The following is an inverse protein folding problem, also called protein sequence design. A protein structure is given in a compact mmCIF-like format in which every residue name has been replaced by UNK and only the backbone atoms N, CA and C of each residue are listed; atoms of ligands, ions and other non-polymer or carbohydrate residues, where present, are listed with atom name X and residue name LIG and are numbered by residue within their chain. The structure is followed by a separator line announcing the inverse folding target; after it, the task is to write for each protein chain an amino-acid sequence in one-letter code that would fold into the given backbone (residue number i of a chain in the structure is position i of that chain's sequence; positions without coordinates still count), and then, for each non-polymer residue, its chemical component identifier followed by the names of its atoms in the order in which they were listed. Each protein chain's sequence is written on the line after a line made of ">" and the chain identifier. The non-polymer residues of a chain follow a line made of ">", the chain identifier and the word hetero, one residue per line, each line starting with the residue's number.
data_IF_538274458185
#
_entry.id   IF_538274458185
#
_cell.length_a   1.000
_cell.length_b   1.000
_cell.length_c   1.000
_cell.angle_alpha   90.00
_cell.angle_beta   90.00
_cell.angle_gamma   90.00
#
_symmetry.space_group_name_H-M   'P 1'
#
loop_
_entity.id
_entity.type
_entity.pdbx_description
1 polymer ?
#
# COMPACT_ATOMS: atom_id res chain seq x y z
N UNK A 1 -37.84 -27.56 -47.02
CA UNK A 1 -37.13 -27.61 -45.53
C UNK A 1 -35.31 -26.41 -45.52
N UNK A 2 -35.95 -25.46 -45.59
CA UNK A 2 -35.13 -23.89 -45.21
C UNK A 2 -34.40 -24.58 -44.01
N UNK A 3 -32.66 -24.62 -44.25
CA UNK A 3 -31.71 -24.90 -43.13
C UNK A 3 -31.80 -23.19 -43.11
N UNK A 4 -32.29 -23.35 -41.62
CA UNK A 4 -31.74 -21.45 -41.06
C UNK A 4 -30.25 -21.59 -41.15
N UNK A 5 -29.75 -20.22 -41.55
CA UNK A 5 -28.39 -19.99 -41.12
C UNK A 5 -27.97 -20.00 -39.71
N UNK A 6 -26.74 -21.08 -39.47
CA UNK A 6 -26.15 -20.65 -38.29
C UNK A 6 -25.57 -19.21 -37.67
N UNK A 7 -25.81 -18.25 -36.38
CA UNK A 7 -25.98 -17.37 -36.72
C UNK A 7 -24.07 -16.92 -36.19
N UNK A 8 -23.22 -17.65 -36.55
CA UNK A 8 -21.78 -18.02 -36.40
C UNK A 8 -21.50 -16.78 -35.86
N UNK A 9 -21.43 -15.86 -36.96
CA UNK A 9 -20.81 -14.07 -36.90
C UNK A 9 -20.83 -14.12 -35.05
N UNK A 10 -22.27 -13.93 -34.66
CA UNK A 10 -22.99 -13.32 -32.92
C UNK A 10 -22.51 -13.81 -32.08
N UNK A 11 -22.31 -15.38 -32.03
CA UNK A 11 -21.56 -16.42 -31.79
C UNK A 11 -20.01 -16.18 -31.36
N UNK A 12 -19.37 -15.57 -32.33
CA UNK A 12 -17.86 -15.64 -32.53
C UNK A 12 -18.05 -14.03 -31.96
N UNK A 13 -18.90 -12.90 -32.10
CA UNK A 13 -18.67 -11.36 -31.22
C UNK A 13 -18.69 -11.78 -29.97
N UNK A 14 -19.66 -12.29 -29.48
CA UNK A 14 -20.20 -12.86 -28.38
C UNK A 14 -18.76 -13.71 -27.20
N UNK A 15 -18.27 -14.58 -27.95
CA UNK A 15 -17.04 -15.17 -27.33
C UNK A 15 -15.81 -14.16 -27.05
N UNK A 16 -15.84 -13.38 -27.79
CA UNK A 16 -14.88 -12.27 -28.32
C UNK A 16 -15.00 -11.13 -26.98
N UNK A 17 -15.98 -10.92 -26.73
CA UNK A 17 -16.11 -10.02 -25.40
C UNK A 17 -16.41 -10.53 -24.35
N UNK A 18 -16.47 -11.82 -24.22
CA UNK A 18 -15.91 -13.03 -22.79
C UNK A 18 -14.80 -12.99 -22.53
N UNK A 19 -13.52 -12.69 -23.30
CA UNK A 19 -11.96 -12.70 -23.65
C UNK A 19 -11.69 -11.73 -22.95
N UNK A 20 -12.59 -10.54 -23.03
CA UNK A 20 -11.93 -9.01 -22.62
C UNK A 20 -11.90 -8.78 -20.84
N UNK A 21 -10.95 -9.40 -20.57
CA UNK A 21 -11.02 -9.07 -18.88
C UNK A 21 -10.79 -7.61 -18.86
N UNK A 22 -11.38 -6.97 -17.92
CA UNK A 22 -10.71 -5.70 -17.55
C UNK A 22 -9.31 -6.28 -16.39
N UNK A 23 -8.46 -5.91 -17.09
CA UNK A 23 -7.37 -5.27 -16.10
C UNK A 23 -7.69 -4.33 -15.23
N UNK A 24 -8.24 -4.65 -14.19
CA UNK A 24 -8.04 -3.60 -13.36
C UNK A 24 -7.19 -3.47 -12.28
N UNK A 25 -6.38 -2.24 -13.04
CA UNK A 25 -5.37 -1.48 -12.29
C UNK A 25 -5.63 -1.31 -11.11
N UNK A 26 -4.85 -2.06 -10.39
CA UNK A 26 -4.99 -2.62 -8.92
C UNK A 26 -5.13 -0.87 -7.78
N UNK A 27 -6.20 0.10 -7.86
CA UNK A 27 -6.45 1.04 -6.61
C UNK A 27 -6.63 0.50 -5.40
N UNK A 28 -5.90 0.43 -4.41
CA UNK A 28 -6.39 -0.10 -3.28
C UNK A 28 -7.01 1.00 -2.45
N UNK A 29 -8.13 0.26 -2.26
CA UNK A 29 -9.67 0.86 -0.94
C UNK A 29 -9.55 0.36 0.03
N UNK A 30 -9.23 0.70 1.45
CA UNK A 30 -9.37 -0.36 2.32
C UNK A 30 -9.82 0.94 3.23
N UNK A 31 -10.53 0.10 4.25
CA UNK A 31 -11.12 1.03 5.47
C UNK A 31 -10.45 -0.19 6.77
N UNK A 32 -10.08 0.53 7.21
CA UNK A 32 -9.35 -0.33 8.85
C UNK A 32 -10.34 0.40 9.82
N UNK A 33 -10.71 -0.83 10.70
CA UNK A 33 -11.66 0.29 12.05
C UNK A 33 -10.64 -0.67 12.97
N UNK A 34 -10.46 -0.02 13.67
CA UNK A 34 -10.12 -0.37 15.58
C UNK A 34 -9.10 -1.46 15.26
N UNK A 35 -8.61 -1.80 14.62
CA UNK A 35 -7.15 -2.43 14.36
C UNK A 35 -5.78 -1.97 15.25
N UNK A 36 -5.21 -3.44 15.52
CA UNK A 36 -4.10 -3.18 16.67
C UNK A 36 -3.02 -3.86 15.87
N UNK A 37 -3.09 -4.30 14.94
CA UNK A 37 -1.76 -4.97 14.32
C UNK A 37 -0.59 -3.65 13.91
N UNK A 38 0.58 -4.54 14.54
CA UNK A 38 1.70 -3.18 14.62
C UNK A 38 2.52 -3.24 13.29
N UNK A 39 1.92 -3.93 12.05
CA UNK A 39 2.18 -3.90 10.64
C UNK A 39 1.21 -4.63 9.76
N UNK A 40 0.71 -3.26 8.60
CA UNK A 40 -0.35 -3.91 7.72
C UNK A 40 0.17 -3.62 6.15
N UNK A 41 0.39 -4.44 5.41
CA UNK A 41 0.66 -4.95 4.05
C UNK A 41 -0.54 -4.55 3.26
N UNK A 42 -0.21 -3.48 2.28
CA UNK A 42 -1.24 -3.63 1.49
C UNK A 42 -0.51 -3.91 0.00
N UNK A 43 0.53 -3.68 -0.51
CA UNK A 43 0.62 -4.10 -2.02
C UNK A 43 2.36 -4.17 -1.80
N UNK A 44 2.40 -5.40 -2.85
CA UNK A 44 3.81 -5.89 -3.13
C UNK A 44 3.89 -5.63 -4.95
N UNK A 45 4.61 -4.85 -5.38
CA UNK A 45 4.95 -4.44 -6.75
C UNK A 45 6.39 -4.08 -7.32
N UNK A 46 6.43 -4.53 -8.44
CA UNK A 46 7.50 -3.88 -9.43
C UNK A 46 7.53 -2.52 -10.02
N UNK A 47 8.76 -1.79 -9.02
CA UNK A 47 8.68 -0.24 -9.29
C UNK A 47 9.78 -0.21 -10.76
N UNK A 48 9.91 0.31 -11.50
CA UNK A 48 10.86 1.00 -12.95
C UNK A 48 11.60 2.41 -11.96
N UNK A 49 12.55 2.63 -12.61
CA UNK A 49 13.10 4.06 -12.21
C UNK A 49 12.05 5.36 -12.59
N UNK A 50 11.02 4.82 -12.91
CA UNK A 50 9.54 5.61 -12.69
C UNK A 50 8.28 5.54 -11.93
N UNK A 51 8.59 4.66 -11.25
CA UNK A 51 8.12 4.28 -10.04
C UNK A 51 7.09 5.36 -8.91
N UNK A 52 6.06 5.53 -8.70
CA UNK A 52 5.45 5.96 -8.02
C UNK A 52 4.28 5.45 -6.66
N UNK A 53 4.26 5.46 -5.70
CA UNK A 53 3.25 5.29 -4.91
C UNK A 53 2.44 6.47 -4.36
N UNK A 54 0.99 6.93 -4.89
CA UNK A 54 0.35 7.41 -4.21
C UNK A 54 -0.62 7.21 -3.08
N UNK A 55 -0.70 7.86 -1.60
CA UNK A 55 -1.53 7.10 -0.58
C UNK A 55 -1.99 8.41 -0.24
N UNK A 56 -3.22 8.18 0.12
CA UNK A 56 -4.27 8.82 0.94
C UNK A 56 -4.85 8.37 2.00
N UNK A 57 -4.77 8.91 2.97
CA UNK A 57 -5.68 8.73 3.74
C UNK A 57 -6.71 9.59 4.94
N UNK A 58 -7.64 9.10 5.17
CA UNK A 58 -8.60 10.01 5.60
C UNK A 58 -9.59 9.59 6.96
N UNK A 59 -10.01 10.19 7.88
CA UNK A 59 -11.00 9.78 9.71
C UNK A 59 -9.81 8.94 10.05
N UNK A 60 -8.51 9.24 10.54
CA UNK A 60 -8.04 8.83 10.80
C UNK A 60 -8.14 9.59 12.38
N UNK A 61 -8.44 8.04 13.33
CA UNK A 61 -8.49 8.46 14.78
C UNK A 61 -7.48 6.88 15.51
N UNK A 62 -6.39 6.69 16.41
CA UNK A 62 -5.92 6.13 17.08
C UNK A 62 -6.50 6.44 18.36
N UNK A 63 -6.48 5.07 18.92
CA UNK A 63 -6.97 5.39 20.72
C UNK A 63 -5.97 4.12 21.61
N UNK A 64 -5.34 4.32 22.38
CA UNK A 64 -4.45 3.14 23.31
C UNK A 64 -5.34 3.24 24.77
N UNK A 65 -5.19 2.01 25.31
CA UNK A 65 -5.32 2.34 26.60
C UNK A 65 -4.26 2.66 27.84
N UNK A 66 -2.83 3.01 27.37
CA UNK A 66 -2.18 3.78 27.86
C UNK A 66 -1.73 5.07 28.12
N UNK A 67 -1.74 5.76 27.16
CA UNK A 67 -1.34 7.16 26.80
C UNK A 67 -1.49 7.84 25.39
N UNK A 68 -1.54 8.74 24.99
CA UNK A 68 -1.80 9.65 24.05
C UNK A 68 -0.98 9.11 22.69
N UNK A 69 -0.88 8.42 22.02
CA UNK A 69 -0.16 7.90 21.01
C UNK A 69 0.77 9.15 19.96
N UNK A 70 2.26 8.95 20.19
CA UNK A 70 2.87 9.87 19.59
C UNK A 70 2.53 9.48 18.21
N UNK A 71 2.46 10.32 17.47
CA UNK A 71 1.94 10.62 15.81
C UNK A 71 3.34 9.94 14.91
N UNK A 72 4.73 10.03 15.06
CA UNK A 72 5.56 9.71 14.21
C UNK A 72 5.93 8.24 14.30
N UNK A 73 5.20 7.71 15.38
CA UNK A 73 5.10 6.16 15.47
C UNK A 73 4.42 5.64 15.16
N UNK A 74 3.49 5.72 14.00
CA UNK A 74 2.54 5.37 13.32
C UNK A 74 3.03 6.34 11.67
N UNK A 75 2.55 5.16 10.25
CA UNK A 75 3.22 5.83 9.29
C UNK A 75 3.67 4.56 8.34
N UNK A 76 3.49 4.98 7.09
CA UNK A 76 3.49 4.48 5.86
C UNK A 76 4.91 4.10 5.13
N UNK A 77 5.29 3.11 4.82
CA UNK A 77 6.93 3.25 4.10
C UNK A 77 6.69 1.98 3.65
N UNK A 78 7.95 1.50 2.49
CA UNK A 78 8.44 0.82 1.57
C UNK A 78 9.38 -0.05 1.86
N UNK A 79 9.17 -1.35 1.83
CA UNK A 79 10.01 -1.82 1.91
C UNK A 79 11.13 -2.99 0.85
N UNK A 80 12.19 -3.17 0.18
CA UNK A 80 12.50 -4.08 -0.73
C UNK A 80 12.22 -5.33 -0.26
N UNK A 81 12.15 -6.64 -0.92
CA UNK A 81 12.11 -7.89 -1.04
C UNK A 81 13.82 -8.38 -0.05
N UNK A 82 14.84 -7.34 -0.87
CA UNK A 82 16.06 -7.70 0.06
C UNK A 82 16.58 -7.19 1.44
N UNK A 83 15.37 -5.91 1.73
CA UNK A 83 15.92 -5.52 2.86
C UNK A 83 14.70 -6.07 3.87
N UNK A 84 14.05 -6.88 3.72
CA UNK A 84 13.05 -7.41 4.66
C UNK A 84 13.97 -8.20 5.56
N UNK A 85 14.65 -9.07 4.84
CA UNK A 85 15.44 -9.87 5.93
C UNK A 85 16.42 -9.10 6.88
N UNK A 86 16.55 -7.99 6.78
CA UNK A 86 17.22 -7.07 7.64
C UNK A 86 16.04 -6.29 8.88
N UNK A 87 15.18 -5.66 8.37
CA UNK A 87 14.59 -5.46 8.90
C UNK A 87 13.93 -6.69 10.20
N UNK A 88 13.43 -7.79 9.62
CA UNK A 88 13.60 -8.91 10.36
C UNK A 88 14.65 -9.12 11.30
N UNK A 89 15.38 -9.14 11.01
CA UNK A 89 16.60 -9.74 12.27
C UNK A 89 16.46 -8.41 13.14
N UNK A 90 16.42 -7.35 13.34
CA UNK A 90 16.52 -6.06 14.06
C UNK A 90 15.09 -6.25 14.97
N UNK A 91 13.92 -6.51 14.11
CA UNK A 91 12.67 -7.00 14.96
C UNK A 91 12.99 -8.15 16.14
N UNK A 92 13.99 -9.42 15.44
CA UNK A 92 14.05 -10.07 16.42
C UNK A 92 15.20 -9.80 17.55
N UNK A 93 16.10 -9.11 17.33
CA UNK A 93 17.39 -8.89 18.12
C UNK A 93 17.01 -7.98 19.10
N UNK A 94 15.32 -6.96 18.89
CA UNK A 94 15.21 -5.56 19.88
C UNK A 94 14.28 -6.91 20.89
N UNK A 95 13.78 -7.33 20.19
CA UNK A 95 12.31 -8.04 20.85
C UNK A 95 13.06 -8.80 22.17
N UNK A 96 14.23 -9.51 22.23
CA UNK A 96 15.21 -9.85 22.94
C UNK A 96 15.97 -9.12 23.65
N UNK A 97 16.00 -8.16 23.91
CA UNK A 97 16.89 -7.21 24.41
C UNK A 97 15.34 -5.99 25.48
N UNK A 98 14.46 -6.82 25.48
CA UNK A 98 12.98 -5.90 25.70
C UNK A 98 12.78 -4.42 25.72
N UNK A 99 13.55 -3.71 24.40
CA UNK A 99 13.55 -3.00 24.51
C UNK A 99 12.61 -2.50 23.07
N UNK A 100 11.64 -1.13 22.89
CA UNK A 100 10.56 -1.23 21.72
C UNK A 100 11.05 -0.72 21.01
N UNK A 101 11.16 -1.84 19.61
CA UNK A 101 11.71 -1.71 18.36
C UNK A 101 10.72 -0.69 17.61
N UNK A 102 10.74 0.02 16.40
CA UNK A 102 9.66 0.46 15.85
C UNK A 102 10.40 0.55 14.18
N UNK A 103 9.63 -0.36 13.40
CA UNK A 103 10.13 -0.61 12.10
C UNK A 103 10.65 0.99 11.08
N UNK A 104 10.15 1.71 11.76
CA UNK A 104 9.69 3.39 10.93
C UNK A 104 10.98 4.05 11.34
N UNK A 105 12.21 3.11 12.66
CA UNK A 105 13.13 4.08 13.06
C UNK A 105 14.42 2.57 12.26
N UNK A 106 14.17 1.82 11.67
CA UNK A 106 15.09 1.06 10.38
C UNK A 106 15.56 1.92 9.13
N UNK A 107 16.76 1.52 9.10
CA UNK A 107 17.65 2.64 8.03
C UNK A 107 17.28 1.65 6.41
N UNK A 108 16.84 0.46 6.53
CA UNK A 108 16.91 -0.53 5.22
C UNK A 108 15.05 -0.38 4.81
N UNK A 109 14.18 0.90 5.73
CA UNK A 109 12.84 1.39 5.32
C UNK A 109 12.73 2.41 4.23
N UNK A 110 12.53 2.27 3.20
CA UNK A 110 12.00 3.78 2.46
C UNK A 110 11.04 4.08 3.03
N UNK A 111 11.44 5.37 4.25
CA UNK A 111 9.84 6.08 4.70
C UNK A 111 9.34 7.11 3.68
N UNK A 112 8.24 7.08 3.86
CA UNK A 112 7.02 7.81 2.77
C UNK A 112 6.26 8.54 4.04
N UNK A 113 5.51 8.68 5.16
CA UNK A 113 5.22 9.88 5.94
C UNK A 113 4.83 9.27 7.33
N UNK A 114 4.35 9.90 7.77
CA UNK A 114 3.94 9.35 9.39
C UNK A 114 2.57 10.38 10.10
N UNK A 115 1.95 9.77 11.19
CA UNK A 115 0.76 10.29 11.34
C UNK A 115 1.32 11.80 11.86
N UNK A 116 2.88 12.61 11.89
CA UNK A 116 2.70 13.25 12.45
C UNK A 116 2.59 14.87 11.00
N UNK A 117 2.22 13.99 10.03
CA UNK A 117 2.32 14.93 8.47
C UNK A 117 0.31 15.14 8.29
N UNK A 118 -0.32 14.91 9.52
CA UNK A 118 -1.64 14.64 9.03
C UNK A 118 -2.31 16.02 9.02
N UNK A 119 -3.19 16.29 8.36
CA UNK A 119 -4.00 17.89 8.61
C UNK A 119 -4.56 17.47 10.07
N UNK A 120 -4.53 18.74 10.64
CA UNK A 120 -5.50 19.01 12.08
C UNK A 120 -6.53 18.74 11.71
N UNK A 121 -7.60 18.41 13.10
CA UNK A 121 -8.97 18.41 13.40
C UNK A 121 -9.71 19.47 12.50
N UNK A 122 -11.02 19.21 11.91
CA UNK A 122 -11.45 18.19 11.93
C UNK A 122 -11.57 16.94 10.66
N UNK A 123 -10.75 16.93 10.22
CA UNK A 123 -10.94 16.37 8.67
C UNK A 123 -9.50 14.81 8.94
N UNK A 124 -8.26 15.33 9.74
CA UNK A 124 -7.19 14.70 10.04
C UNK A 124 -7.32 13.36 8.78
N UNK A 125 -6.49 14.08 7.78
CA UNK A 125 -6.54 13.56 6.79
C UNK A 125 -5.28 13.88 6.03
N UNK A 126 -4.41 13.11 4.92
CA UNK A 126 -3.14 13.59 4.39
C UNK A 126 -3.35 12.31 2.67
N UNK A 127 -3.05 13.37 1.71
CA UNK A 127 -2.48 12.55 0.42
C UNK A 127 -1.14 12.77 -0.28
N UNK A 128 0.03 12.22 -0.75
CA UNK A 128 1.01 12.79 -1.11
C UNK A 128 1.07 11.43 -2.41
N UNK A 129 1.43 11.68 -3.11
CA UNK A 129 2.50 11.08 -4.49
C UNK A 129 4.15 11.38 -4.53
N UNK A 130 4.77 10.03 -3.99
CA UNK A 130 6.05 9.73 -3.51
C UNK A 130 7.31 8.99 -5.04
N UNK A 131 7.92 9.26 -5.85
CA UNK A 131 8.95 8.75 -6.70
C UNK A 131 9.69 7.77 -6.17
N UNK A 132 9.57 6.67 -6.62
CA UNK A 132 10.29 5.39 -6.16
C UNK A 132 11.27 5.20 -7.62
N UNK A 133 12.37 5.83 -7.71
CA UNK A 133 13.69 5.64 -8.45
C UNK A 133 14.42 4.73 -8.48
N UNK A 134 14.51 4.01 -7.36
CA UNK A 134 15.45 2.43 -7.32
C UNK A 134 14.24 1.50 -7.83
N UNK A 135 14.83 1.01 -9.11
CA UNK A 135 13.78 -0.45 -9.69
C UNK A 135 14.21 -1.73 -8.31
N UNK A 136 13.28 -2.08 -8.26
CA UNK A 136 13.01 -3.33 -7.61
C UNK A 136 11.78 -3.95 -7.21
N UNK A 137 11.05 -5.37 -6.53
CA UNK A 137 10.18 -5.28 -5.93
C UNK A 137 9.83 -4.61 -4.19
N UNK A 138 8.98 -3.83 -3.79
CA UNK A 138 8.87 -3.43 -3.17
C UNK A 138 7.39 -3.36 -2.33
N UNK A 139 7.27 -3.67 -1.13
CA UNK A 139 6.03 -4.10 -0.30
C UNK A 139 5.54 -2.66 0.29
N UNK A 140 4.46 -2.22 0.43
CA UNK A 140 3.79 -1.10 0.81
C UNK A 140 3.18 -1.74 2.13
N UNK A 141 3.42 -0.93 3.36
CA UNK A 141 3.45 -1.19 4.60
C UNK A 141 2.49 -0.26 5.58
N UNK A 142 1.85 -0.27 5.96
CA UNK A 142 1.57 0.89 6.97
C UNK A 142 1.83 -0.19 8.55
N UNK A 143 2.75 0.51 9.53
CA UNK A 143 3.33 0.83 10.75
C UNK A 143 2.26 1.04 12.37
N UNK A 144 2.11 0.76 13.26
CA UNK A 144 1.61 1.33 14.35
C UNK A 144 2.56 0.52 15.23
N UNK A 145 4.06 1.15 15.70
CA UNK A 145 4.54 1.24 16.53
C UNK A 145 4.14 1.95 18.26
N UNK A 146 2.86 2.40 18.40
CA UNK A 146 2.36 2.92 19.88
C UNK A 146 1.57 1.49 20.49
N UNK A 147 2.13 1.66 21.70
CA UNK A 147 1.56 0.49 22.54
C UNK A 147 0.62 0.83 22.72
N UNK A 148 -0.12 -0.79 22.98
CA UNK A 148 -1.74 -0.86 23.38
C UNK A 148 -2.83 0.23 22.33
N UNK A 149 -2.40 0.14 21.20
CA UNK A 149 -2.91 1.01 20.67
C UNK A 149 -4.12 0.71 18.98
N UNK A 150 -4.88 0.88 18.76
CA UNK A 150 -5.74 0.75 17.68
C UNK A 150 -6.09 2.03 16.62
N UNK A 151 -5.64 1.71 15.32
CA UNK A 151 -5.98 2.49 14.15
C UNK A 151 -7.97 2.56 13.33
N UNK A 152 -8.34 3.87 13.58
CA UNK A 152 -8.94 3.54 12.68
C UNK A 152 -9.12 4.58 11.29
N UNK A 153 -9.12 3.91 10.28
CA UNK A 153 -8.99 4.99 8.95
C UNK A 153 -9.41 4.70 7.54
N UNK A 154 -9.53 5.23 7.19
CA UNK A 154 -10.07 4.97 5.30
C UNK A 154 -8.62 5.47 4.86
N UNK A 155 -8.19 4.30 3.69
CA UNK A 155 -6.70 4.98 3.35
C UNK A 155 -7.09 4.15 1.66
N UNK A 156 -6.46 4.88 0.76
CA UNK A 156 -6.59 4.70 -0.50
C UNK A 156 -4.80 4.58 -1.12
N UNK A 157 -4.55 3.81 -1.65
CA UNK A 157 -3.40 3.30 -2.26
C UNK A 157 -3.09 3.36 -3.65
N UNK A 158 -2.42 3.74 -4.67
CA UNK A 158 -2.22 3.72 -6.27
C UNK A 158 -0.67 3.67 -6.23
N UNK A 159 -0.59 2.53 -7.06
CA UNK A 159 0.84 1.87 -7.03
C UNK A 159 1.37 2.05 -8.52
N UNK A 160 2.20 2.52 -9.08
CA UNK A 160 2.63 2.42 -10.55
C UNK A 160 3.86 2.74 -11.37
N UNK A 161 4.09 2.50 -12.51
CA UNK A 161 5.05 2.94 -13.25
C UNK A 161 4.55 4.10 -14.07
N UNK A 162 5.34 4.77 -14.52
CA UNK A 162 5.45 6.42 -15.85
C UNK A 162 5.61 5.14 -17.27
N UNK A 163 4.73 4.85 -17.71
CA UNK A 163 5.32 4.39 -19.07
C UNK A 163 6.03 5.74 -20.40
N UNK A 164 6.23 5.84 -21.65
CA UNK A 164 6.63 6.57 -22.43
C UNK A 164 5.82 7.89 -22.83
N UNK A 165 4.57 7.70 -22.26
CA UNK A 165 3.98 8.39 -22.75
C UNK A 165 3.19 9.67 -21.08
N UNK A 166 4.00 8.93 -20.01
CA UNK A 166 3.85 9.16 -18.80
C UNK A 166 2.24 8.96 -18.38
N UNK A 167 2.13 7.96 -19.11
CA UNK A 167 0.67 7.43 -18.52
C UNK A 167 0.71 6.38 -17.48
N UNK A 168 -0.17 6.58 -16.03
CA UNK A 168 0.27 5.27 -15.31
C UNK A 168 -0.27 4.16 -16.20
N UNK A 169 0.88 3.36 -15.50
CA UNK A 169 1.54 1.81 -15.69
C UNK A 169 1.16 1.28 -13.86
N UNK A 170 -0.33 0.57 -14.18
CA UNK A 170 -0.31 -0.13 -12.84
C UNK A 170 0.08 -1.36 -13.33
N UNK A 171 0.29 -2.18 -13.89
CA UNK A 171 1.00 -3.66 -14.45
C UNK A 171 2.49 -3.23 -13.48
N UNK A 172 2.99 -4.50 -12.70
CA UNK A 172 4.04 -4.66 -12.38
C UNK A 172 4.92 -4.63 -12.71
N UNK A 173 6.43 -3.97 -12.68
CA UNK A 173 7.44 -4.87 -13.44
C UNK A 173 8.30 -5.83 -13.22
N UNK A 174 7.48 -7.43 -13.21
CA UNK A 174 7.95 -8.20 -13.08
C UNK A 174 7.06 -9.50 -14.04
#
# INVERSE_FOLDING_TARGET
>A
MQKLPFPAPLAATLFLLLLLHPALAEIKSLKITSDARPMILFEKFGFTHTGHVAISVSSVSVVSSLSRPDPSRLGFFLLSEESLIQVLIELQQQSEQSQPFCVLDSQYIYPLFTFRDLSPPPNTSFSQSYPVTAPNEYSLFFSNCAPESRVTMDVRTEVYNLDAGRIKDYLSAW
#
